data_IF_063459448592
#
_entry.id   IF_063459448592
#
_cell.length_a   1.000
_cell.length_b   1.000
_cell.length_c   1.000
_cell.angle_alpha   90.00
_cell.angle_beta   90.00
_cell.angle_gamma   90.00
#
_symmetry.space_group_name_H-M   'P 1'
#
loop_
_entity.id
_entity.type
_entity.pdbx_description
1 polymer ?
#
# COMPACT_ATOMS: atom_id res chain seq x y z
N UNK A 1 -42.33 -41.67 42.14
CA UNK A 1 -41.96 -41.86 40.44
C UNK A 1 -41.58 -41.05 39.65
N UNK A 2 -42.82 -39.40 40.02
CA UNK A 2 -42.87 -38.70 38.92
C UNK A 2 -41.10 -37.82 38.94
N UNK A 3 -40.67 -37.62 39.84
CA UNK A 3 -39.21 -36.99 39.82
C UNK A 3 -38.15 -37.72 39.34
N UNK A 4 -38.01 -39.05 39.43
CA UNK A 4 -37.09 -39.91 38.67
C UNK A 4 -36.85 -39.47 37.02
N UNK A 5 -37.95 -39.60 36.40
CA UNK A 5 -38.29 -38.77 35.23
C UNK A 5 -37.29 -37.92 34.95
N UNK A 6 -38.19 -36.87 35.31
CA UNK A 6 -37.71 -35.10 35.71
C UNK A 6 -35.85 -34.98 35.18
N UNK A 7 -35.14 -35.51 36.41
CA UNK A 7 -34.11 -36.08 36.71
C UNK A 7 -33.17 -36.62 35.49
N UNK A 8 -33.87 -37.48 34.48
CA UNK A 8 -33.13 -37.97 33.63
C UNK A 8 -33.59 -37.24 32.29
N UNK A 9 -34.27 -36.59 31.95
CA UNK A 9 -34.81 -35.81 30.99
C UNK A 9 -34.03 -34.30 31.29
N UNK A 10 -33.76 -33.89 32.76
CA UNK A 10 -32.79 -32.78 32.87
C UNK A 10 -31.51 -33.27 32.60
N UNK A 11 -30.86 -34.32 32.99
CA UNK A 11 -29.57 -34.98 31.76
C UNK A 11 -29.19 -34.85 30.53
N UNK A 12 -30.56 -35.44 30.05
CA UNK A 12 -30.38 -35.21 28.10
C UNK A 12 -30.64 -33.47 28.15
N UNK A 13 -30.73 -33.13 28.36
CA UNK A 13 -31.15 -31.36 27.84
C UNK A 13 -29.44 -30.76 28.21
N UNK A 14 -28.67 -31.32 29.58
CA UNK A 14 -27.86 -30.77 29.52
C UNK A 14 -26.71 -31.04 28.54
N UNK A 15 -26.91 -32.58 28.26
CA UNK A 15 -26.00 -33.00 26.85
C UNK A 15 -26.34 -32.73 26.26
N UNK A 16 -27.27 -32.75 25.47
CA UNK A 16 -28.20 -31.31 23.95
C UNK A 16 -27.31 -30.00 24.30
N UNK A 17 -27.34 -29.46 25.29
CA UNK A 17 -26.18 -28.33 25.48
C UNK A 17 -25.34 -28.17 25.37
N UNK A 18 -24.32 -29.27 25.98
CA UNK A 18 -22.80 -29.39 25.88
C UNK A 18 -23.13 -29.57 24.27
N UNK A 19 -22.77 -30.75 23.79
CA UNK A 19 -23.19 -30.65 22.25
C UNK A 19 -23.29 -29.41 21.01
N UNK A 20 -24.47 -28.45 21.66
CA UNK A 20 -24.69 -27.30 20.81
C UNK A 20 -23.16 -26.46 20.70
N UNK A 21 -23.11 -26.33 22.22
CA UNK A 21 -21.40 -25.52 22.96
C UNK A 21 -20.68 -26.01 22.10
N UNK A 22 -20.67 -27.36 21.65
CA UNK A 22 -18.88 -28.04 20.81
C UNK A 22 -19.02 -27.94 19.62
N UNK A 23 -20.57 -27.50 18.97
CA UNK A 23 -20.85 -27.12 17.63
C UNK A 23 -20.50 -25.69 17.12
N UNK A 24 -20.98 -24.74 18.06
CA UNK A 24 -20.83 -23.75 17.60
C UNK A 24 -19.07 -23.69 18.11
N UNK A 25 -18.12 -24.16 19.18
CA UNK A 25 -16.69 -23.92 18.53
C UNK A 25 -15.95 -24.43 17.88
N UNK A 26 -16.35 -25.53 17.71
CA UNK A 26 -15.90 -25.99 16.39
C UNK A 26 -16.15 -24.71 14.99
N UNK A 27 -17.30 -24.67 15.05
CA UNK A 27 -17.70 -23.78 13.94
C UNK A 27 -16.70 -22.26 13.89
N UNK A 28 -16.84 -22.01 15.00
CA UNK A 28 -15.98 -20.61 15.04
C UNK A 28 -14.52 -20.46 15.14
N UNK A 29 -13.97 -21.99 15.55
CA UNK A 29 -12.60 -22.26 15.43
C UNK A 29 -11.86 -22.19 14.09
N UNK A 30 -13.32 -22.86 12.89
CA UNK A 30 -12.64 -23.23 11.74
C UNK A 30 -12.81 -21.57 10.75
N UNK A 31 -13.67 -20.86 10.90
CA UNK A 31 -14.06 -19.52 10.77
C UNK A 31 -13.07 -18.87 11.24
N UNK A 32 -12.36 -18.98 12.83
CA UNK A 32 -11.05 -17.81 12.95
C UNK A 32 -9.63 -18.63 12.70
N UNK A 33 -9.98 -19.60 12.38
CA UNK A 33 -8.70 -20.00 11.71
C UNK A 33 -8.36 -19.44 9.84
N UNK A 34 -9.47 -19.83 8.98
CA UNK A 34 -9.67 -19.86 7.96
C UNK A 34 -9.62 -17.59 7.88
N UNK A 35 -9.50 -16.87 8.91
CA UNK A 35 -9.22 -15.14 8.62
C UNK A 35 -7.99 -15.17 9.04
N UNK A 36 -7.41 -15.57 9.67
CA UNK A 36 -5.89 -15.68 9.93
C UNK A 36 -4.86 -15.95 8.48
N UNK A 37 -5.56 -16.89 8.08
CA UNK A 37 -4.70 -17.21 6.82
C UNK A 37 -5.11 -16.17 5.81
N UNK A 38 -5.89 -15.80 5.47
CA UNK A 38 -6.23 -14.61 4.83
C UNK A 38 -5.09 -13.08 4.99
N UNK A 39 -5.54 -12.94 5.89
CA UNK A 39 -4.94 -11.52 6.66
C UNK A 39 -3.50 -12.13 6.95
N UNK A 40 -2.99 -13.26 6.98
CA UNK A 40 -1.42 -13.28 6.65
C UNK A 40 -0.91 -13.22 5.04
N UNK A 41 -1.97 -13.20 4.39
CA UNK A 41 -1.61 -13.17 2.29
C UNK A 41 -1.44 -11.50 2.62
N UNK A 42 -2.57 -10.98 3.16
CA UNK A 42 -2.69 -9.57 2.96
C UNK A 42 -1.38 -8.90 3.61
N UNK A 43 -1.33 -9.34 4.62
CA UNK A 43 0.12 -8.21 5.41
C UNK A 43 1.08 -8.57 4.94
N UNK A 44 1.72 -9.84 4.27
CA UNK A 44 3.00 -10.48 3.69
C UNK A 44 2.41 -9.56 2.23
N UNK A 45 1.60 -8.70 1.89
CA UNK A 45 1.81 -7.84 0.71
C UNK A 45 1.97 -6.58 1.15
N UNK A 46 1.45 -6.24 2.58
CA UNK A 46 1.11 -4.83 3.47
C UNK A 46 3.32 -4.15 3.34
N UNK A 47 3.94 -5.87 3.63
CA UNK A 47 4.87 -5.57 4.29
C UNK A 47 6.47 -5.49 3.30
N UNK A 48 6.02 -5.80 1.79
CA UNK A 48 6.32 -5.52 0.94
C UNK A 48 7.40 -4.00 0.61
N UNK A 49 8.54 -3.77 -0.17
CA UNK A 49 8.39 -2.12 -0.27
C UNK A 49 7.80 -1.99 -1.72
N UNK A 50 7.35 -0.83 -1.59
CA UNK A 50 6.67 -0.14 -2.73
C UNK A 50 7.15 -0.80 -4.24
N UNK A 51 8.64 -0.78 -4.48
CA UNK A 51 9.11 -1.15 -5.90
C UNK A 51 8.96 -2.41 -5.86
N UNK A 52 8.78 -3.46 -4.69
CA UNK A 52 8.49 -4.88 -5.14
C UNK A 52 7.30 -4.89 -5.21
N UNK A 53 6.56 -4.09 -4.74
CA UNK A 53 4.84 -4.39 -5.25
C UNK A 53 4.99 -4.22 -6.47
N UNK A 54 5.48 -3.15 -7.53
CA UNK A 54 5.44 -2.39 -8.47
C UNK A 54 6.14 -3.65 -9.33
N UNK A 55 7.51 -4.21 -8.69
CA UNK A 55 8.16 -5.30 -9.70
C UNK A 55 7.33 -6.36 -10.19
N UNK A 56 6.55 -6.81 -9.22
CA UNK A 56 5.28 -8.07 -9.66
C UNK A 56 4.15 -7.48 -10.55
N UNK A 57 4.40 -6.24 -11.01
CA UNK A 57 3.23 -5.54 -11.95
C UNK A 57 3.70 -5.63 -13.55
N UNK A 58 4.83 -4.49 -13.02
CA UNK A 58 5.81 -4.24 -14.14
C UNK A 58 7.44 -4.41 -14.74
N UNK A 59 7.94 -4.72 -15.54
CA UNK A 59 9.11 -4.63 -15.55
C UNK A 59 9.98 -3.38 -15.20
N UNK A 60 10.95 -3.20 -14.02
CA UNK A 60 11.72 -1.81 -13.50
C UNK A 60 12.62 -2.16 -13.87
N UNK A 61 13.19 -0.80 -14.09
CA UNK A 61 15.14 -0.69 -14.53
C UNK A 61 15.68 -1.83 -13.31
N UNK A 62 16.56 -2.07 -13.81
CA UNK A 62 17.80 -2.52 -12.68
C UNK A 62 19.04 -2.10 -12.25
N UNK A 63 19.44 -1.98 -11.17
CA UNK A 63 20.54 -1.27 -11.01
C UNK A 63 20.44 0.06 -10.75
N UNK A 64 18.88 0.37 -10.47
CA UNK A 64 18.59 1.90 -9.92
C UNK A 64 17.75 1.75 -9.13
N UNK A 65 17.55 2.85 -7.75
CA UNK A 65 16.61 3.17 -6.95
C UNK A 65 15.44 3.74 -7.72
N UNK A 66 14.06 4.11 -7.61
CA UNK A 66 13.48 5.19 -7.90
C UNK A 66 13.07 6.18 -6.45
N UNK A 67 13.43 7.43 -6.91
CA UNK A 67 12.74 8.70 -6.27
C UNK A 67 11.37 8.20 -6.23
N UNK A 68 10.90 7.96 -5.26
CA UNK A 68 9.18 8.09 -5.27
C UNK A 68 8.49 9.14 -4.23
N UNK A 69 7.70 9.38 -4.74
CA UNK A 69 6.62 10.76 -4.71
C UNK A 69 5.16 9.99 -4.33
N UNK A 70 4.29 10.92 -3.78
CA UNK A 70 3.24 10.77 -3.23
C UNK A 70 2.10 12.22 -3.89
N UNK A 71 1.36 12.11 -4.71
CA UNK A 71 0.64 13.26 -5.07
C UNK A 71 -0.15 13.15 -3.74
N UNK A 72 -0.03 14.33 -3.10
CA UNK A 72 -0.87 15.23 -2.09
C UNK A 72 -1.89 15.78 -2.19
N UNK A 73 -1.77 16.80 -3.45
CA UNK A 73 -2.88 17.51 -3.90
C UNK A 73 -3.08 17.41 -5.66
N UNK A 74 -4.30 18.38 -5.24
CA UNK A 74 -4.61 18.12 -7.11
C UNK A 74 -3.87 18.92 -7.79
N UNK A 75 -3.25 19.89 -7.44
CA UNK A 75 -2.26 21.09 -8.00
C UNK A 75 -1.18 20.54 -8.73
N UNK A 76 -0.33 19.44 -7.52
CA UNK A 76 0.59 18.45 -8.18
C UNK A 76 0.20 17.53 -9.75
N UNK A 77 -1.37 17.63 -9.75
CA UNK A 77 -1.72 16.89 -11.11
C UNK A 77 -1.61 17.88 -12.32
N UNK A 78 0.07 17.71 -12.39
CA UNK A 78 0.60 18.52 -14.19
C UNK A 78 -0.57 18.03 -14.96
N UNK A 79 -1.07 19.22 -15.52
CA UNK A 79 -1.54 19.31 -17.30
C UNK A 79 -0.60 18.64 -18.07
N UNK A 80 -0.46 17.43 -17.73
CA UNK A 80 0.37 16.72 -18.99
C UNK A 80 -0.27 15.01 -18.67
N UNK A 81 -0.35 14.65 -20.35
CA UNK A 81 -1.11 13.67 -20.02
C UNK A 81 -0.29 12.83 -19.30
N UNK A 82 0.62 12.50 -19.35
CA UNK A 82 1.07 11.41 -18.04
C UNK A 82 0.11 11.19 -16.63
N UNK A 83 -0.37 12.09 -16.37
CA UNK A 83 -0.82 12.74 -15.05
C UNK A 83 -2.56 12.66 -15.23
N UNK A 84 -3.30 12.52 -16.71
CA UNK A 84 -4.38 12.65 -16.93
C UNK A 84 -5.29 11.12 -16.07
N UNK A 85 -5.04 10.22 -15.48
CA UNK A 85 -5.82 9.13 -14.68
C UNK A 85 -5.43 8.99 -13.16
N UNK A 86 -4.01 9.82 -12.78
CA UNK A 86 -3.74 10.28 -11.26
C UNK A 86 -4.93 10.89 -10.49
N UNK A 87 -4.72 10.05 -9.68
CA UNK A 87 -5.19 10.91 -7.93
C UNK A 87 -4.81 10.79 -7.31
N UNK A 88 -4.87 12.11 -6.48
CA UNK A 88 -4.62 12.00 -4.51
C UNK A 88 -4.54 10.41 -4.01
N UNK A 89 -3.17 10.60 -3.89
CA UNK A 89 -2.62 9.34 -3.06
C UNK A 89 -1.82 8.43 -3.80
N UNK A 90 -2.17 8.52 -4.91
CA UNK A 90 -1.02 8.00 -6.36
C UNK A 90 0.38 8.16 -6.12
N UNK A 91 1.04 6.86 -5.83
CA UNK A 91 2.77 7.11 -5.98
C UNK A 91 3.46 7.27 -7.35
N UNK A 92 4.39 8.17 -7.57
CA UNK A 92 5.02 8.15 -9.03
C UNK A 92 6.74 7.63 -8.20
N UNK A 93 6.71 6.67 -9.13
CA UNK A 93 8.42 6.41 -9.17
C UNK A 93 8.67 7.05 -10.41
N UNK A 94 10.27 8.05 -10.12
CA UNK A 94 10.77 8.02 -11.47
C UNK A 94 12.28 7.10 -11.14
N UNK A 95 12.66 7.01 -12.12
CA UNK A 95 14.37 6.10 -12.70
C UNK A 95 14.48 7.76 -13.78
N UNK A 96 15.74 8.30 -12.91
CA UNK A 96 16.42 8.81 -13.45
C UNK A 96 17.15 8.74 -14.61
N UNK A 97 17.72 7.77 -14.61
CA UNK A 97 18.89 6.65 -15.73
C UNK A 97 18.54 6.65 -16.38
N UNK A 98 17.54 5.25 -16.07
CA UNK A 98 16.47 4.87 -17.55
C UNK A 98 15.09 5.78 -18.01
N UNK A 99 15.04 7.19 -17.11
CA UNK A 99 14.38 7.96 -17.88
C UNK A 99 13.09 7.34 -18.00
N UNK A 100 12.31 7.20 -16.96
CA UNK A 100 11.28 6.05 -16.87
C UNK A 100 10.38 6.28 -15.89
N UNK A 101 9.07 6.95 -15.64
CA UNK A 101 7.75 7.47 -14.43
C UNK A 101 6.98 6.21 -14.62
N UNK A 102 6.45 5.79 -13.39
CA UNK A 102 5.03 5.43 -13.44
C UNK A 102 4.72 5.42 -11.91
N UNK A 103 3.43 5.55 -12.39
CA UNK A 103 2.17 5.76 -11.87
C UNK A 103 1.62 4.77 -11.01
N UNK A 104 1.95 4.47 -9.96
CA UNK A 104 1.04 3.55 -8.78
C UNK A 104 0.28 3.28 -7.87
N UNK A 105 -1.34 3.43 -7.98
CA UNK A 105 -2.60 3.22 -7.12
C UNK A 105 -2.38 1.93 -6.01
N UNK A 106 -1.81 2.49 -4.87
CA UNK A 106 -1.47 1.76 -3.46
C UNK A 106 -2.97 0.62 -3.48
N UNK A 107 -3.88 1.32 -3.19
CA UNK A 107 -5.48 1.14 -2.83
C UNK A 107 -5.94 0.02 -4.21
N UNK A 108 -5.73 0.22 -5.62
CA UNK A 108 -6.12 -1.08 -6.17
C UNK A 108 -5.23 -1.77 -6.79
N UNK A 109 -3.90 -1.92 -6.35
CA UNK A 109 -2.70 -2.74 -6.63
C UNK A 109 -2.46 -2.44 -7.90
N UNK A 110 -2.44 -1.07 -8.57
CA UNK A 110 -2.19 -1.14 -10.20
C UNK A 110 -1.39 -0.37 -10.60
N UNK A 111 -0.50 -0.43 -11.71
CA UNK A 111 0.14 0.67 -12.63
C UNK A 111 -0.87 1.53 -13.44
N UNK A 112 -1.01 2.93 -12.93
CA UNK A 112 -2.07 3.77 -13.39
C UNK A 112 -1.53 4.19 -14.95
N UNK A 113 -0.41 4.54 -14.97
CA UNK A 113 0.04 5.24 -16.10
C UNK A 113 1.84 4.90 -16.28
N UNK A 114 2.39 4.70 -17.31
CA UNK A 114 4.06 4.66 -17.58
C UNK A 114 4.31 5.38 -18.69
N UNK A 115 5.10 6.77 -18.27
CA UNK A 115 5.74 7.58 -19.02
C UNK A 115 7.15 7.43 -19.53
N UNK A 116 8.01 7.87 -20.53
CA UNK A 116 9.46 8.12 -20.23
C UNK A 116 9.53 9.53 -19.76
N UNK A 117 10.57 9.97 -19.12
CA UNK A 117 10.48 11.18 -18.50
C UNK A 117 11.40 12.01 -19.68
N UNK A 118 11.39 13.46 -19.57
CA UNK A 118 12.45 14.13 -20.62
C UNK A 118 12.99 15.51 -19.63
N UNK A 119 14.25 14.91 -19.38
CA UNK A 119 14.86 16.01 -17.86
C UNK A 119 15.33 17.22 -19.07
N UNK A 120 14.51 18.24 -18.77
CA UNK A 120 15.16 19.43 -19.38
C UNK A 120 16.49 19.98 -18.17
N UNK A 121 17.86 20.02 -18.38
CA UNK A 121 18.62 20.62 -17.87
C UNK A 121 18.52 21.87 -17.57
N UNK A 122 17.57 22.55 -16.59
CA UNK A 122 17.83 23.69 -16.38
C UNK A 122 19.15 24.13 -15.40
N UNK A 123 19.61 24.97 -16.12
CA UNK A 123 21.10 25.28 -15.77
C UNK A 123 21.52 25.64 -14.53
N UNK A 124 22.32 25.13 -13.66
CA UNK A 124 22.58 25.29 -12.16
C UNK A 124 22.65 26.37 -11.59
N UNK A 125 21.72 27.26 -10.93
CA UNK A 125 21.72 28.42 -10.13
C UNK A 125 23.43 28.20 -9.68
N UNK A 126 23.83 29.30 -10.18
CA UNK A 126 25.33 30.36 -9.74
C UNK A 126 24.91 31.12 -9.20
N UNK A 127 25.52 30.80 -7.71
CA UNK A 127 25.99 31.80 -6.32
C UNK A 127 27.19 32.54 -6.64
N UNK A 128 27.11 33.66 -7.64
CA UNK A 128 27.97 34.09 -7.72
C UNK A 128 26.84 35.49 -8.03
N UNK A 129 26.28 36.07 -7.03
CA UNK A 129 26.34 37.66 -6.37
C UNK A 129 27.64 38.10 -5.89
N UNK A 130 28.69 38.74 -6.25
CA UNK A 130 29.23 39.25 -5.90
C UNK A 130 28.59 40.32 -5.07
N UNK A 131 28.98 40.59 -3.70
CA UNK A 131 28.98 41.22 -2.68
C UNK A 131 30.23 42.19 -3.46
N UNK A 132 29.51 43.39 -3.63
CA UNK A 132 30.14 44.48 -3.80
C UNK A 132 30.44 45.19 -2.37
N UNK A 133 31.65 44.49 -2.13
CA UNK A 133 32.62 45.65 -1.25
C UNK A 133 32.85 47.04 -1.40
N UNK A 134 31.94 47.96 -0.47
CA UNK A 134 32.24 48.98 -0.51
C UNK A 134 34.07 49.06 -0.26
N UNK A 135 34.64 49.33 -1.36
CA UNK A 135 35.85 50.02 -1.09
C UNK A 135 36.07 51.47 -0.80
N UNK A 136 36.01 51.70 0.52
CA UNK A 136 37.02 53.27 1.14
C UNK A 136 37.21 54.28 -0.05
N UNK A 137 37.04 54.97 -0.50
CA UNK A 137 37.12 55.92 -1.10
C UNK A 137 38.46 57.12 -0.18
N UNK A 138 39.05 57.33 -0.69
CA UNK A 138 40.26 58.76 0.11
C UNK A 138 39.23 60.00 0.21
#
# INVERSE_FOLDING_TARGET
MKNLRLLNALGVIVICLLVLFICISVFMFIKYNKLNSDFKKLTSIEGLSLTERVSRLVFLPENEEPRIITIINEEEIVNEPFFKNAKVGDSVLVYINARKAFIYRNSENKIVEIAPIIIKETASFSPDKTIDNPTNDI
#
